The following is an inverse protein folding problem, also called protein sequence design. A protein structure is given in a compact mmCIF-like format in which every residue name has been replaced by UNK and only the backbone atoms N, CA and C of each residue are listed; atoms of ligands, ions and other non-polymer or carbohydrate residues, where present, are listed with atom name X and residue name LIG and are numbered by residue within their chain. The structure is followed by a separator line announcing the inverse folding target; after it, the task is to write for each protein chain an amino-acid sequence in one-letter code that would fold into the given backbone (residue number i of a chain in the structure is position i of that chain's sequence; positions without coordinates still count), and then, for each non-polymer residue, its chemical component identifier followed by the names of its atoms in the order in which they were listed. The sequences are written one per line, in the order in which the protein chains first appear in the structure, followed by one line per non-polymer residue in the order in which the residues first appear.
data_IF_665604124026
#
_entry.id   IF_665604124026
#
_cell.length_a   1.000
_cell.length_b   1.000
_cell.length_c   1.000
_cell.angle_alpha   90.00
_cell.angle_beta   90.00
_cell.angle_gamma   90.00
#
_symmetry.space_group_name_H-M   'P 1'
#
loop_
_entity.id
_entity.type
_entity.pdbx_description
1 polymer ?
#
# COMPACT_ATOMS: atom_id res chain seq x y z
N UNK A 1 7.03 2.10 -30.57
CA UNK A 1 6.32 2.19 -29.52
C UNK A 1 5.58 0.82 -28.78
N UNK A 2 6.40 -0.12 -28.53
CA UNK A 2 5.85 -0.87 -27.78
C UNK A 2 5.19 -0.58 -26.30
N UNK A 3 5.65 0.24 -25.60
CA UNK A 3 5.37 0.88 -24.61
C UNK A 3 4.45 2.00 -24.59
N UNK A 4 4.22 2.61 -25.78
CA UNK A 4 2.79 3.25 -26.16
C UNK A 4 1.83 2.45 -26.12
N UNK A 5 1.91 1.44 -26.98
CA UNK A 5 0.84 0.00 -26.78
C UNK A 5 0.53 -0.53 -26.02
N UNK A 6 1.44 -0.61 -24.57
CA UNK A 6 1.52 -1.13 -23.39
C UNK A 6 0.56 0.03 -22.30
N UNK A 7 0.70 1.18 -22.32
CA UNK A 7 0.38 2.17 -21.84
C UNK A 7 -1.17 2.15 -21.98
N UNK A 8 -1.80 2.24 -23.36
CA UNK A 8 -3.30 2.45 -23.91
C UNK A 8 -4.20 1.09 -23.32
N UNK A 9 -3.70 0.27 -23.47
CA UNK A 9 -4.13 -1.45 -22.91
C UNK A 9 -4.66 -1.13 -22.04
N UNK A 10 -3.32 -1.03 -21.09
CA UNK A 10 -3.32 -0.53 -19.67
C UNK A 10 -4.58 0.34 -18.99
N UNK A 11 -4.75 1.51 -19.23
CA UNK A 11 -5.44 2.43 -19.53
C UNK A 11 -6.90 1.65 -19.65
N UNK A 12 -7.32 1.35 -20.27
CA UNK A 12 -8.38 0.39 -21.05
C UNK A 12 -8.82 -0.72 -20.01
N UNK A 13 -7.98 -1.29 -19.80
CA UNK A 13 -8.03 -2.42 -18.58
C UNK A 13 -8.52 -1.60 -17.16
N UNK A 14 -7.57 -0.61 -16.63
CA UNK A 14 -8.12 0.01 -15.74
C UNK A 14 -9.60 0.99 -15.73
N UNK A 15 -9.96 1.18 -16.46
CA UNK A 15 -11.14 1.71 -17.23
C UNK A 15 -12.31 0.82 -16.59
N UNK A 16 -12.29 0.01 -17.30
CA UNK A 16 -12.82 -1.33 -16.97
C UNK A 16 -12.93 -2.19 -15.87
N UNK A 17 -12.35 -2.39 -15.01
CA UNK A 17 -11.84 -2.25 -13.56
C UNK A 17 -12.69 -1.24 -12.56
N UNK A 18 -12.42 -0.35 -13.00
CA UNK A 18 -13.52 0.56 -11.92
C UNK A 18 -14.74 0.66 -12.29
N UNK A 19 -15.20 0.79 -13.51
CA UNK A 19 -16.47 0.65 -13.75
C UNK A 19 -17.30 -0.72 -13.46
N UNK A 20 -16.51 -2.05 -12.68
CA UNK A 20 -16.48 -3.17 -12.07
C UNK A 20 -16.52 -3.34 -10.90
N UNK A 21 -15.43 -3.01 -10.12
CA UNK A 21 -15.49 -3.10 -8.43
C UNK A 21 -15.25 -1.75 -8.12
N UNK A 22 -15.94 -1.85 -6.61
CA UNK A 22 -15.79 -0.83 -6.07
C UNK A 22 -14.46 -0.65 -4.94
N UNK A 23 -13.49 -1.52 -5.55
CA UNK A 23 -12.02 -0.96 -5.16
C UNK A 23 -11.12 -1.78 -6.33
N UNK A 24 -10.25 -1.48 -6.27
CA UNK A 24 -8.87 -1.90 -7.20
C UNK A 24 -7.59 -1.46 -6.70
N UNK A 25 -6.96 -2.58 -6.32
CA UNK A 25 -6.10 -2.68 -5.87
C UNK A 25 -4.72 -3.29 -6.79
N UNK A 26 -4.15 -2.60 -7.20
CA UNK A 26 -2.78 -2.67 -7.85
C UNK A 26 -1.25 -2.81 -7.14
N UNK A 27 -0.87 -4.33 -7.18
CA UNK A 27 0.42 -4.37 -6.59
C UNK A 27 1.44 -4.44 -7.34
N UNK A 28 2.44 -3.54 -7.48
CA UNK A 28 3.91 -3.08 -8.03
C UNK A 28 5.08 -3.39 -7.69
N UNK A 29 6.32 -3.51 -8.38
CA UNK A 29 7.87 -3.44 -7.64
C UNK A 29 7.62 -2.12 -6.87
N UNK A 30 9.15 -2.22 -6.21
CA UNK A 30 9.49 -1.19 -5.52
C UNK A 30 9.74 0.32 -6.55
N UNK A 31 9.57 1.58 -6.07
CA UNK A 31 9.33 2.48 -6.77
C UNK A 31 11.20 2.80 -7.08
N UNK A 32 11.75 2.30 -6.60
CA UNK A 32 13.35 2.83 -6.53
C UNK A 32 14.01 1.90 -7.81
N UNK A 33 12.69 0.61 -8.06
CA UNK A 33 13.34 -0.31 -8.85
C UNK A 33 12.75 -0.25 -10.12
N UNK A 34 11.34 0.42 -10.68
CA UNK A 34 10.72 0.34 -11.42
C UNK A 34 9.98 1.81 -11.35
N UNK A 35 10.24 2.07 -12.90
CA UNK A 35 9.57 3.45 -13.55
C UNK A 35 7.82 3.12 -13.18
N UNK A 36 7.52 1.40 -13.59
CA UNK A 36 5.91 1.65 -13.85
C UNK A 36 5.31 1.88 -12.76
N UNK A 37 5.89 1.52 -11.23
CA UNK A 37 5.34 1.89 -9.57
C UNK A 37 4.94 3.49 -9.77
N UNK A 38 5.41 4.17 -10.45
CA UNK A 38 5.48 5.76 -10.51
C UNK A 38 4.47 6.09 -11.67
N UNK A 39 4.11 5.62 -12.39
CA UNK A 39 2.85 5.77 -13.81
C UNK A 39 1.90 5.38 -12.93
N UNK A 40 1.83 3.98 -12.12
CA UNK A 40 0.63 3.74 -11.22
C UNK A 40 0.04 4.78 -10.32
N UNK A 41 1.00 5.19 -9.33
CA UNK A 41 0.60 5.98 -8.58
C UNK A 41 0.29 7.11 -8.71
N UNK A 42 0.62 7.71 -9.65
CA UNK A 42 0.38 9.00 -10.15
C UNK A 42 -1.50 8.46 -10.87
N UNK A 43 -1.50 7.43 -11.26
CA UNK A 43 -3.19 7.27 -12.10
C UNK A 43 -4.20 6.75 -11.18
N UNK A 44 -3.37 6.55 -9.89
CA UNK A 44 -4.12 5.99 -8.79
C UNK A 44 -4.89 6.97 -7.63
N UNK A 45 -6.12 6.72 -7.48
CA UNK A 45 -6.62 7.51 -6.22
C UNK A 45 -6.26 7.94 -4.86
N UNK A 46 -5.09 6.28 -4.53
CA UNK A 46 -4.65 6.88 -3.55
C UNK A 46 -3.52 5.67 -3.30
N UNK A 47 -2.02 6.15 -2.89
CA UNK A 47 -0.65 5.42 -3.31
C UNK A 47 -0.57 5.17 -1.53
N UNK A 48 -0.47 3.18 -1.65
CA UNK A 48 0.49 3.39 0.09
C UNK A 48 1.72 2.40 -0.22
N UNK A 49 2.68 3.30 0.69
CA UNK A 49 4.01 3.01 0.41
C UNK A 49 4.27 1.75 1.59
N UNK A 50 4.81 0.53 0.99
CA UNK A 50 5.28 -0.14 2.35
C UNK A 50 6.45 -0.94 1.98
N UNK A 51 6.91 -0.88 3.16
CA UNK A 51 8.68 -0.89 3.65
C UNK A 51 8.60 -1.99 4.71
N UNK A 52 9.92 -2.90 5.02
CA UNK A 52 10.12 -3.94 5.67
C UNK A 52 11.01 -3.23 6.88
N UNK A 53 11.12 -3.84 7.88
CA UNK A 53 11.87 -3.56 8.96
C UNK A 53 13.51 -3.86 8.78
N UNK A 54 13.32 -4.91 8.07
CA UNK A 54 14.34 -5.75 8.30
C UNK A 54 15.85 -5.43 7.22
N UNK A 55 16.33 -3.88 6.76
CA UNK A 55 16.99 -3.64 6.66
C UNK A 55 16.90 -2.21 5.35
N UNK A 56 15.58 -2.11 4.95
CA UNK A 56 15.16 -0.65 4.27
C UNK A 56 15.90 0.55 4.70
N UNK A 57 16.74 1.05 4.60
CA UNK A 57 17.15 2.26 5.19
C UNK A 57 16.34 3.41 5.60
N UNK A 58 16.27 4.35 6.31
CA UNK A 58 15.05 5.30 6.22
C UNK A 58 15.07 6.20 4.96
N UNK A 59 16.75 6.71 4.71
CA UNK A 59 16.88 7.46 3.01
C UNK A 59 16.19 6.60 2.28
N UNK A 60 15.96 5.35 2.13
CA UNK A 60 15.86 5.15 1.12
C UNK A 60 13.95 4.87 0.79
N UNK A 61 13.23 5.23 1.94
CA UNK A 61 11.78 5.43 2.08
C UNK A 61 11.60 7.08 1.96
N UNK A 62 12.60 7.61 2.32
CA UNK A 62 12.16 9.11 2.31
C UNK A 62 12.30 9.43 0.68
N UNK A 63 13.51 9.18 0.01
CA UNK A 63 13.75 9.25 -1.43
C UNK A 63 12.76 8.53 -2.39
N UNK A 64 11.89 7.29 -1.98
CA UNK A 64 11.05 7.46 -2.56
C UNK A 64 9.86 7.93 -2.76
N UNK A 65 9.75 8.20 -0.71
CA UNK A 65 8.58 8.91 -0.77
C UNK A 65 8.58 10.45 -1.58
N UNK A 66 9.72 11.20 -1.43
CA UNK A 66 9.87 12.17 -2.40
C UNK A 66 9.60 12.30 -3.82
N UNK A 67 10.33 11.41 -4.42
CA UNK A 67 9.74 11.13 -6.14
C UNK A 67 8.44 10.82 -6.46
N UNK A 68 7.62 9.99 -5.25
CA UNK A 68 6.27 9.95 -5.80
C UNK A 68 5.43 11.43 -5.49
N UNK A 69 5.90 12.39 -4.24
CA UNK A 69 5.43 13.48 -4.20
C UNK A 69 5.80 14.27 -5.28
N UNK A 70 7.28 14.17 -5.77
CA UNK A 70 7.28 15.24 -7.33
C UNK A 70 6.82 14.78 -8.21
N UNK A 71 6.03 13.62 -8.69
CA UNK A 71 5.44 13.64 -9.39
C UNK A 71 4.11 13.28 -9.38
N UNK A 72 3.29 13.81 -8.30
CA UNK A 72 1.98 14.03 -7.86
C UNK A 72 1.57 12.87 -7.47
N UNK A 73 1.93 12.13 -7.00
CA UNK A 73 1.08 10.83 -6.61
C UNK A 73 0.70 11.05 -5.04
N UNK A 74 -0.67 10.31 -4.81
CA UNK A 74 -1.41 10.93 -3.74
C UNK A 74 -0.80 9.77 -2.85
N UNK A 75 0.08 10.02 -1.84
CA UNK A 75 0.42 9.55 -1.08
C UNK A 75 0.26 9.56 0.21
N UNK A 76 -0.86 8.45 0.76
CA UNK A 76 -1.50 7.96 1.72
C UNK A 76 -1.56 7.88 3.32
N UNK A 77 -0.39 6.74 3.00
CA UNK A 77 0.52 6.52 4.04
C UNK A 77 1.50 5.36 3.68
N UNK A 78 1.97 4.79 5.04
CA UNK A 78 2.88 3.73 5.07
C UNK A 78 2.94 2.83 5.67
N UNK A 79 2.74 1.20 5.24
CA UNK A 79 2.73 0.54 6.05
C UNK A 79 4.12 -0.01 6.41
N UNK A 80 4.25 -0.58 7.38
CA UNK A 80 5.97 -1.54 7.93
C UNK A 80 5.27 -2.72 7.91
N UNK A 81 5.92 -3.65 7.10
CA UNK A 81 5.76 -4.91 7.53
C UNK A 81 7.56 -5.40 8.07
N UNK A 82 7.25 -6.80 8.34
CA UNK A 82 7.85 -8.05 8.75
C UNK A 82 8.89 -7.30 10.15
N UNK A 83 7.44 -6.69 11.03
CA UNK A 83 7.80 -6.15 12.17
C UNK A 83 8.19 -7.65 12.94
N UNK A 84 9.12 -7.52 14.15
CA UNK A 84 8.98 -8.43 14.74
C UNK A 84 8.42 -8.37 16.02
N UNK A 85 7.52 -9.68 16.65
CA UNK A 85 7.02 -9.97 17.74
C UNK A 85 7.29 -8.99 19.47
N UNK A 86 8.44 -8.94 19.13
CA UNK A 86 9.13 -8.21 20.12
C UNK A 86 8.64 -6.99 20.03
N UNK A 87 9.10 -6.44 18.77
CA UNK A 87 8.80 -4.80 18.47
C UNK A 87 7.33 -4.30 18.58
N UNK A 88 6.43 -5.31 17.34
CA UNK A 88 5.13 -5.21 18.06
C UNK A 88 4.35 -5.22 19.31
N UNK A 89 4.79 -5.85 19.95
CA UNK A 89 4.17 -6.12 21.54
C UNK A 89 5.31 -4.58 22.24
N UNK A 90 6.20 -4.09 21.54
CA UNK A 90 6.19 -2.77 22.38
C UNK A 90 5.57 -1.55 21.60
N UNK A 91 5.16 -1.89 20.46
CA UNK A 91 4.04 -0.82 19.99
C UNK A 91 2.98 -0.46 20.31
N UNK A 92 2.63 -2.25 20.97
CA UNK A 92 1.32 -1.98 21.80
C UNK A 92 1.43 -1.96 22.89
N UNK A 93 2.47 -1.82 23.81
CA UNK A 93 2.29 -1.46 25.08
C UNK A 93 2.24 0.34 25.16
N UNK A 94 2.60 0.97 24.04
CA UNK A 94 2.71 2.30 24.12
C UNK A 94 1.32 3.20 23.72
N UNK A 95 0.50 2.12 23.09
CA UNK A 95 -0.85 2.60 22.29
C UNK A 95 -2.09 0.75 23.41
N UNK A 96 -2.16 2.00 24.29
CA UNK A 96 -3.21 1.39 25.41
C UNK A 96 -4.66 0.54 24.37
N UNK A 97 -4.80 1.03 23.10
CA UNK A 97 -6.06 0.90 22.26
C UNK A 97 -6.38 -0.58 21.48
N UNK A 98 -5.68 -1.51 22.16
CA UNK A 98 -5.70 -2.95 21.36
C UNK A 98 -6.48 -3.74 22.50
N UNK A 99 -7.21 -3.71 22.94
CA UNK A 99 -8.00 -4.89 23.85
C UNK A 99 -8.43 -5.98 23.16
N UNK A 100 -6.91 -6.94 22.99
CA UNK A 100 -6.86 -7.89 22.48
C UNK A 100 -8.76 -8.66 22.25
N UNK A 101 -9.46 -8.83 23.72
CA UNK A 101 -10.47 -9.41 23.72
C UNK A 101 -11.94 -8.94 22.43
N UNK A 102 -11.43 -7.29 22.52
CA UNK A 102 -12.48 -6.72 21.34
C UNK A 102 -12.20 -7.01 19.66
N UNK A 103 -11.04 -7.46 19.51
CA UNK A 103 -10.84 -7.44 18.23
C UNK A 103 -11.35 -8.75 17.93
N UNK A 104 -11.05 -9.94 18.87
CA UNK A 104 -11.78 -11.27 18.91
C UNK A 104 -13.30 -11.66 18.59
N UNK A 105 -13.46 -10.36 19.77
CA UNK A 105 -15.06 -10.55 19.59
C UNK A 105 -15.84 -9.78 17.92
N UNK A 106 -15.07 -8.59 17.60
CA UNK A 106 -15.55 -8.33 16.50
C UNK A 106 -15.87 -9.42 15.46
N UNK A 107 -14.63 -10.17 15.39
CA UNK A 107 -14.36 -11.15 14.37
C UNK A 107 -15.13 -11.97 14.25
N UNK A 108 -15.55 -12.67 15.47
CA UNK A 108 -16.51 -13.59 15.43
C UNK A 108 -18.28 -13.24 15.39
N UNK A 109 -18.65 -12.32 16.09
CA UNK A 109 -19.61 -11.88 15.48
C UNK A 109 -20.15 -11.59 14.09
N UNK A 110 -18.75 -11.10 13.32
CA UNK A 110 -18.71 -10.54 11.72
C UNK A 110 -19.08 -12.43 11.08
N UNK A 111 -18.24 -13.13 11.20
CA UNK A 111 -18.26 -14.55 10.61
C UNK A 111 -19.80 -15.93 11.55
N UNK A 112 -20.39 -15.05 12.53
CA UNK A 112 -21.37 -16.00 13.21
C UNK A 112 -23.03 -15.00 12.53
N UNK A 113 -22.51 -14.25 11.62
CA UNK A 113 -24.26 -13.36 11.01
C UNK A 113 -24.22 -13.86 9.43
N UNK A 114 -23.58 -14.66 9.24
CA UNK A 114 -24.16 -15.59 7.76
C UNK A 114 -23.85 -16.61 7.76
#
# INVERSE_FOLDING_TARGET
PLHLLYASKMAEVMEILEKKYDFVLIDVPSVNSSVDANIFAVKSDATIMVTAMDGSSKKCLEDAYEELIANSANVVGVIENKISMEEYKRYLKDYDYFDKKKFVKNRKEKYEAD
#
